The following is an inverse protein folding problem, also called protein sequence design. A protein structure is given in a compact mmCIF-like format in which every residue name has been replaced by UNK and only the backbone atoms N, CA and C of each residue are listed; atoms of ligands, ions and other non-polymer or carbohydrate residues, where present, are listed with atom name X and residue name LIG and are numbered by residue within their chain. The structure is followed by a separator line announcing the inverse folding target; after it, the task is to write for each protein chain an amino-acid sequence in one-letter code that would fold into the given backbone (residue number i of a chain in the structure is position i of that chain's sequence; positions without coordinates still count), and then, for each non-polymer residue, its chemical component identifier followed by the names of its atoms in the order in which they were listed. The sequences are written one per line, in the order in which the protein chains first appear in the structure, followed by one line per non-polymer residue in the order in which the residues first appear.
data_IF_739917663799
#
_entry.id   IF_739917663799
#
_cell.length_a   1.000
_cell.length_b   1.000
_cell.length_c   1.000
_cell.angle_alpha   90.00
_cell.angle_beta   90.00
_cell.angle_gamma   90.00
#
_symmetry.space_group_name_H-M   'P 1'
#
loop_
_entity.id
_entity.type
_entity.pdbx_description
1 polymer ?
#
# COMPACT_ATOMS: atom_id res chain seq x y z
N UNK A 1 24.10 68.82 -58.90
CA UNK A 1 23.86 68.82 -57.64
C UNK A 1 22.05 68.75 -57.59
N UNK A 2 21.76 67.31 -57.25
CA UNK A 2 20.38 66.72 -57.26
C UNK A 2 19.84 66.78 -55.75
N UNK A 3 18.32 67.34 -55.78
CA UNK A 3 17.40 67.05 -54.58
C UNK A 3 17.30 66.13 -54.76
N UNK A 4 17.20 65.69 -52.40
CA UNK A 4 16.49 64.46 -52.41
C UNK A 4 15.00 64.75 -51.38
N UNK A 5 14.32 64.18 -51.87
CA UNK A 5 12.87 64.22 -51.19
C UNK A 5 12.52 63.19 -50.41
N UNK A 6 12.21 63.32 -48.75
CA UNK A 6 12.22 62.18 -47.77
C UNK A 6 10.70 62.07 -48.07
N UNK A 7 10.82 60.41 -48.49
CA UNK A 7 9.54 59.34 -48.58
C UNK A 7 8.90 58.54 -47.43
N UNK A 8 7.85 58.58 -47.02
CA UNK A 8 7.00 58.24 -45.74
C UNK A 8 7.20 56.74 -46.26
N UNK A 9 7.91 55.97 -45.16
CA UNK A 9 7.27 54.18 -44.91
C UNK A 9 6.28 54.41 -43.91
N UNK A 10 4.99 53.80 -44.41
CA UNK A 10 4.28 52.93 -43.68
C UNK A 10 4.34 51.60 -44.04
N UNK A 11 3.80 50.93 -43.15
CA UNK A 11 3.81 49.12 -43.00
C UNK A 11 5.25 48.49 -43.20
N UNK A 12 5.08 47.61 -41.61
CA UNK A 12 3.75 46.62 -41.71
C UNK A 12 4.51 46.51 -39.89
N UNK A 13 3.60 46.72 -39.24
CA UNK A 13 3.53 46.22 -37.40
C UNK A 13 2.49 45.05 -38.11
N UNK A 14 3.10 43.77 -38.69
CA UNK A 14 2.26 42.38 -38.68
C UNK A 14 2.82 42.25 -37.27
N UNK A 15 1.66 41.87 -36.68
CA UNK A 15 1.56 41.12 -35.21
C UNK A 15 2.25 39.70 -35.16
N UNK A 16 3.08 39.46 -34.85
CA UNK A 16 2.93 38.14 -34.03
C UNK A 16 1.82 37.48 -34.06
N UNK A 17 1.05 37.15 -34.92
CA UNK A 17 0.22 36.25 -34.74
C UNK A 17 1.01 34.58 -34.31
N UNK A 18 1.67 34.67 -32.92
CA UNK A 18 1.34 33.45 -32.26
C UNK A 18 1.00 32.23 -32.85
N UNK A 19 0.77 31.17 -33.98
CA UNK A 19 0.24 30.20 -34.49
C UNK A 19 0.41 29.24 -33.11
N UNK A 20 -0.80 29.36 -32.38
CA UNK A 20 -0.80 28.06 -31.08
C UNK A 20 0.16 26.87 -32.16
N UNK A 21 1.33 26.23 -31.74
CA UNK A 21 1.75 25.46 -31.92
C UNK A 21 1.03 24.13 -31.67
N UNK A 22 0.58 23.38 -32.36
CA UNK A 22 -0.22 22.34 -31.99
C UNK A 22 0.99 21.25 -31.50
N UNK A 23 1.43 21.34 -30.25
CA UNK A 23 2.52 20.98 -29.42
C UNK A 23 1.48 19.53 -28.76
N UNK A 24 2.25 18.39 -29.18
CA UNK A 24 2.02 16.99 -28.36
C UNK A 24 2.91 16.78 -26.80
N UNK A 25 1.79 17.18 -25.75
CA UNK A 25 2.67 16.92 -24.43
C UNK A 25 2.30 15.32 -24.11
N UNK A 26 2.85 14.60 -23.27
CA UNK A 26 3.10 13.44 -22.07
C UNK A 26 3.28 14.22 -20.66
N UNK A 27 2.66 13.59 -20.17
CA UNK A 27 2.28 14.00 -18.87
C UNK A 27 1.86 12.40 -17.99
N UNK A 28 2.98 12.23 -17.32
CA UNK A 28 4.20 13.23 -16.34
C UNK A 28 5.11 12.26 -17.45
N UNK A 29 6.86 13.64 -17.64
CA UNK A 29 7.15 13.92 -18.49
C UNK A 29 8.34 13.03 -17.73
N UNK A 30 8.95 12.64 -16.53
CA UNK A 30 9.27 11.17 -16.07
C UNK A 30 8.50 10.28 -14.88
N UNK A 31 7.49 9.56 -15.70
CA UNK A 31 6.64 8.63 -15.04
C UNK A 31 7.47 7.47 -14.26
N UNK A 32 7.09 7.11 -13.02
CA UNK A 32 7.36 6.23 -12.26
C UNK A 32 6.11 5.52 -11.18
N UNK A 33 6.14 4.45 -10.95
CA UNK A 33 5.28 3.64 -10.51
C UNK A 33 6.06 2.41 -9.56
N UNK A 34 5.37 2.28 -8.43
CA UNK A 34 5.83 1.48 -7.61
C UNK A 34 5.85 -0.03 -8.38
N UNK A 35 6.46 -1.28 -8.19
CA UNK A 35 5.97 -2.50 -8.36
C UNK A 35 4.75 -2.86 -8.04
N UNK A 36 3.88 -3.71 -8.43
CA UNK A 36 2.67 -3.93 -8.14
C UNK A 36 1.58 -2.98 -8.32
N UNK A 37 2.23 -1.34 -8.72
CA UNK A 37 1.23 -0.55 -8.66
C UNK A 37 0.75 -0.29 -10.11
N UNK A 38 -0.15 1.09 -9.75
CA UNK A 38 -1.00 1.49 -10.44
C UNK A 38 -0.97 3.09 -10.98
N UNK A 39 -0.61 3.17 -12.37
CA UNK A 39 -0.32 4.68 -12.89
C UNK A 39 -0.81 5.20 -14.45
N UNK A 40 -0.94 6.69 -14.51
CA UNK A 40 -1.55 6.57 -15.83
C UNK A 40 -0.92 7.76 -16.26
N UNK A 41 -0.63 7.77 -18.01
CA UNK A 41 0.00 8.58 -18.76
C UNK A 41 -0.62 8.96 -19.66
N UNK A 42 -1.16 10.71 -19.16
CA UNK A 42 -2.15 11.00 -20.49
C UNK A 42 -0.75 11.81 -21.34
N UNK A 43 -1.73 11.43 -22.70
CA UNK A 43 -0.84 12.19 -24.04
C UNK A 43 -1.82 13.06 -24.47
N UNK A 44 -1.27 14.66 -24.70
CA UNK A 44 -2.58 15.25 -25.26
C UNK A 44 -2.04 16.33 -26.33
N UNK A 45 -2.55 16.02 -27.73
CA UNK A 45 -2.50 17.09 -28.57
C UNK A 45 -3.69 18.33 -28.91
N UNK A 46 -3.09 19.62 -28.52
CA UNK A 46 -3.87 20.72 -28.35
C UNK A 46 -4.33 20.97 -30.28
N UNK A 47 -5.29 20.02 -30.65
CA UNK A 47 -5.46 20.31 -32.17
C UNK A 47 -6.84 19.98 -32.25
N UNK A 48 -8.09 20.79 -32.82
CA UNK A 48 -8.81 20.47 -33.05
C UNK A 48 -9.11 19.40 -34.09
N UNK A 49 -9.84 17.95 -33.83
CA UNK A 49 -10.17 17.00 -34.99
C UNK A 49 -9.07 15.88 -35.08
N UNK A 50 -7.98 16.09 -34.12
CA UNK A 50 -6.42 15.60 -34.27
C UNK A 50 -6.84 14.01 -33.83
N UNK A 51 -5.84 13.48 -34.27
CA UNK A 51 -5.52 12.27 -33.20
C UNK A 51 -4.46 11.61 -32.50
N UNK A 52 -4.51 11.42 -31.30
CA UNK A 52 -3.61 11.02 -30.60
C UNK A 52 -3.61 9.64 -29.82
N UNK A 53 -2.61 8.79 -30.01
CA UNK A 53 -2.87 6.86 -29.78
C UNK A 53 -1.21 6.75 -29.04
N UNK A 54 -1.16 5.50 -28.02
CA UNK A 54 -0.36 5.17 -27.61
C UNK A 54 0.35 4.07 -28.25
N UNK A 55 1.65 3.93 -28.41
CA UNK A 55 2.42 2.74 -28.57
C UNK A 55 3.04 2.58 -27.97
N UNK A 56 3.75 1.07 -28.00
CA UNK A 56 4.71 0.22 -26.96
C UNK A 56 5.30 -0.71 -28.61
N UNK A 57 6.88 -0.51 -28.25
CA UNK A 57 7.11 -1.05 -29.36
C UNK A 57 7.15 -2.65 -28.33
N UNK A 58 8.04 -3.10 -27.27
CA UNK A 58 8.23 -4.49 -26.28
C UNK A 58 7.71 -4.75 -25.46
N UNK A 59 6.68 -3.64 -24.03
CA UNK A 59 6.43 -4.33 -23.43
C UNK A 59 4.55 -4.03 -22.93
N UNK A 60 4.38 -4.89 -21.64
CA UNK A 60 2.90 -4.87 -21.43
C UNK A 60 2.39 -3.37 -21.37
N UNK A 61 1.69 -2.90 -22.63
CA UNK A 61 1.03 -1.49 -22.60
C UNK A 61 -0.04 -1.15 -21.58
N UNK A 62 -0.62 -1.93 -21.09
CA UNK A 62 -1.71 -1.61 -20.23
C UNK A 62 -2.90 -1.41 -21.35
N UNK A 63 -4.06 -0.72 -20.48
CA UNK A 63 -5.16 -0.15 -21.52
C UNK A 63 -5.16 0.76 -22.17
N UNK A 64 -5.63 1.13 -22.90
CA UNK A 64 -5.86 2.83 -23.51
C UNK A 64 -7.50 3.01 -24.18
N UNK A 65 -7.28 4.21 -23.53
CA UNK A 65 -8.22 4.79 -23.33
C UNK A 65 -8.28 6.33 -24.88
N UNK A 66 -9.15 6.26 -25.80
CA UNK A 66 -8.53 7.24 -26.37
C UNK A 66 -9.88 8.15 -26.68
N UNK A 67 -9.31 9.46 -26.59
CA UNK A 67 -10.48 10.66 -26.92
C UNK A 67 -9.54 11.59 -28.05
N UNK A 68 -10.63 12.85 -28.60
CA UNK A 68 -10.63 13.22 -29.81
C UNK A 68 -9.35 14.56 -29.94
N UNK A 69 -8.84 14.93 -28.68
CA UNK A 69 -7.41 15.39 -28.61
C UNK A 69 -6.28 14.94 -27.22
N UNK A 70 -6.92 13.89 -26.87
CA UNK A 70 -5.98 13.18 -26.31
C UNK A 70 -5.65 11.59 -25.67
N UNK A 71 -5.11 10.79 -25.46
CA UNK A 71 -5.06 9.69 -24.83
C UNK A 71 -3.98 8.89 -24.24
N UNK A 72 -4.95 8.44 -22.97
CA UNK A 72 -4.55 7.87 -21.32
C UNK A 72 -4.17 5.88 -21.50
N UNK A 73 -2.95 6.15 -21.38
CA UNK A 73 -2.58 4.89 -21.10
C UNK A 73 -2.38 4.28 -19.62
N UNK A 74 -3.21 3.11 -19.20
CA UNK A 74 -3.08 3.02 -18.00
C UNK A 74 -2.56 1.36 -17.86
N UNK A 75 -1.86 1.82 -16.72
CA UNK A 75 -1.21 0.88 -16.14
C UNK A 75 -1.80 0.13 -14.97
N UNK A 76 -1.86 -1.00 -15.10
CA UNK A 76 -2.08 -1.98 -13.87
C UNK A 76 -1.65 -3.07 -13.28
N UNK A 77 -0.56 -3.20 -12.14
CA UNK A 77 -0.33 -4.33 -11.39
C UNK A 77 1.20 -4.14 -12.47
N UNK A 78 1.94 -2.84 -12.07
CA UNK A 78 3.34 -2.86 -12.87
C UNK A 78 4.23 -3.70 -12.13
N UNK A 79 4.82 -4.50 -13.27
CA UNK A 79 6.06 -5.28 -12.88
C UNK A 79 7.55 -5.01 -13.56
N UNK A 80 8.62 -5.58 -13.29
CA UNK A 80 9.52 -5.27 -14.34
C UNK A 80 9.52 -5.21 -15.83
N UNK A 81 8.85 -6.24 -16.06
CA UNK A 81 8.36 -6.38 -17.50
C UNK A 81 7.69 -4.97 -18.32
N UNK A 82 7.03 -4.12 -17.73
CA UNK A 82 6.10 -3.08 -18.02
C UNK A 82 7.20 -1.82 -17.98
N UNK A 83 8.50 -2.11 -17.21
CA UNK A 83 9.30 -0.70 -17.46
C UNK A 83 9.91 -0.50 -18.88
N UNK A 84 10.03 0.90 -19.01
CA UNK A 84 10.75 1.18 -20.57
C UNK A 84 9.93 1.96 -21.11
N UNK A 85 10.05 2.33 -22.34
CA UNK A 85 10.03 3.28 -23.24
C UNK A 85 8.28 2.97 -23.79
N UNK A 86 7.63 4.24 -23.88
CA UNK A 86 6.19 4.33 -23.98
C UNK A 86 5.88 5.71 -25.13
N UNK A 87 5.48 5.24 -26.34
CA UNK A 87 5.36 6.37 -27.16
C UNK A 87 4.00 6.87 -27.59
N UNK A 88 3.84 8.20 -27.67
CA UNK A 88 2.76 8.56 -28.21
C UNK A 88 3.11 9.04 -29.01
N UNK A 89 2.16 8.83 -30.30
CA UNK A 89 2.08 9.75 -31.53
C UNK A 89 0.82 10.26 -31.89
N UNK A 90 0.67 11.71 -32.40
CA UNK A 90 -0.20 12.53 -32.78
C UNK A 90 -0.32 12.88 -34.09
N UNK A 91 -1.11 13.32 -34.75
CA UNK A 91 -1.38 13.40 -36.24
C UNK A 91 -2.68 14.50 -35.99
N UNK A 92 -2.31 16.00 -36.66
CA UNK A 92 -3.10 16.67 -36.56
C UNK A 92 -2.66 17.61 -38.19
N UNK A 93 -3.56 18.07 -38.58
CA UNK A 93 -3.44 18.80 -40.09
C UNK A 93 -2.73 18.26 -40.92
N UNK A 94 -2.52 16.96 -41.34
CA UNK A 94 -1.57 16.38 -42.06
C UNK A 94 0.27 16.55 -41.44
N UNK A 95 0.27 16.92 -40.58
CA UNK A 95 1.53 16.79 -39.37
C UNK A 95 1.70 15.84 -38.59
N UNK A 96 2.65 14.96 -38.55
CA UNK A 96 3.22 14.27 -37.38
C UNK A 96 3.90 14.51 -36.68
N UNK A 97 3.10 14.21 -35.11
CA UNK A 97 4.04 14.53 -33.94
C UNK A 97 4.31 13.22 -33.47
N UNK A 98 5.61 12.84 -32.47
CA UNK A 98 5.79 11.76 -31.50
C UNK A 98 6.38 12.66 -30.13
N UNK A 99 6.38 12.02 -29.43
CA UNK A 99 7.16 12.14 -28.03
C UNK A 99 6.79 10.55 -27.26
N UNK A 100 7.84 10.84 -26.60
CA UNK A 100 8.35 9.27 -25.48
C UNK A 100 8.40 9.75 -24.22
N UNK A 101 8.02 8.88 -23.07
CA UNK A 101 8.46 8.75 -21.69
C UNK A 101 8.68 7.61 -21.84
N UNK A 102 10.06 7.25 -20.92
CA UNK A 102 10.34 6.09 -20.17
C UNK A 102 9.60 6.04 -18.76
N UNK A 103 8.68 4.87 -18.74
CA UNK A 103 8.04 4.36 -17.27
C UNK A 103 9.43 3.60 -16.83
N UNK A 104 9.53 4.11 -15.22
CA UNK A 104 10.52 3.22 -14.36
C UNK A 104 9.59 2.66 -13.07
N UNK A 105 10.16 1.31 -13.04
CA UNK A 105 9.55 0.65 -11.96
C UNK A 105 10.28 0.89 -11.09
N UNK A 106 9.97 0.69 -9.60
CA UNK A 106 10.47 0.52 -8.32
C UNK A 106 9.97 -0.25 -7.28
N UNK A 107 10.65 -0.46 -6.83
CA UNK A 107 10.15 -1.59 -5.23
C UNK A 107 11.78 -1.24 -4.11
N UNK A 108 10.56 -1.06 -3.12
CA UNK A 108 11.53 -0.83 -1.37
C UNK A 108 10.72 -1.04 -0.83
N UNK A 109 11.17 -2.12 0.23
CA UNK A 109 10.30 -2.24 1.37
C UNK A 109 9.92 -1.20 2.13
N UNK A 110 8.41 -1.33 3.05
CA UNK A 110 8.12 0.12 3.70
C UNK A 110 9.50 0.22 5.20
N UNK A 111 9.77 -1.33 5.34
CA UNK A 111 10.68 -1.62 6.81
C UNK A 111 11.86 -2.21 6.35
N UNK A 112 13.01 -2.14 6.79
CA UNK A 112 14.21 -3.23 7.24
C UNK A 112 14.07 -3.84 8.21
N UNK A 113 14.46 -5.34 7.77
CA UNK A 113 14.79 -6.45 8.78
C UNK A 113 16.04 -6.01 9.15
N UNK A 114 16.32 -5.61 10.76
CA UNK A 114 17.39 -5.48 11.00
C UNK A 114 17.56 -6.14 12.92
N UNK A 115 18.28 -7.46 13.00
CA UNK A 115 18.67 -8.06 13.93
C UNK A 115 19.67 -8.34 14.35
N UNK A 116 20.02 -9.07 15.70
CA UNK A 116 21.11 -9.19 16.14
C UNK A 116 21.31 -10.28 16.90
N UNK A 117 22.59 -11.28 16.62
CA UNK A 117 23.32 -12.35 16.75
C UNK A 117 24.06 -12.32 18.29
N UNK A 118 23.76 -12.22 19.09
CA UNK A 118 22.85 -12.44 19.86
C UNK A 118 21.57 -11.88 20.05
N UNK A 119 20.55 -12.02 19.89
CA UNK A 119 19.21 -11.55 19.96
C UNK A 119 19.23 -9.73 20.45
N UNK A 120 19.95 -9.96 21.43
CA UNK A 120 19.95 -8.86 23.03
C UNK A 120 21.40 -8.27 22.30
N UNK A 121 21.37 -6.97 21.73
CA UNK A 121 22.57 -6.13 21.76
C UNK A 121 23.21 -5.78 23.26
N UNK A 122 24.04 -6.52 23.91
CA UNK A 122 24.41 -6.23 25.18
C UNK A 122 25.83 -4.96 25.53
N UNK A 123 26.12 -4.76 26.18
CA UNK A 123 27.26 -3.19 26.33
C UNK A 123 27.85 -4.83 26.45
N UNK A 124 29.23 -4.46 25.94
CA UNK A 124 30.89 -5.34 26.64
C UNK A 124 30.91 -6.42 25.98
N UNK A 125 29.74 -6.66 24.99
CA UNK A 125 29.63 -8.32 24.29
C UNK A 125 29.71 -7.77 22.74
N UNK A 126 30.51 -8.91 21.74
CA UNK A 126 30.17 -8.71 20.72
C UNK A 126 29.45 -9.19 19.80
N UNK A 127 28.82 -8.59 18.60
CA UNK A 127 27.63 -9.26 18.45
C UNK A 127 27.40 -9.17 16.70
N UNK A 128 27.18 -9.96 15.68
CA UNK A 128 26.30 -9.66 14.63
C UNK A 128 25.00 -9.03 14.48
N UNK A 129 25.14 -8.02 13.87
CA UNK A 129 24.10 -7.20 13.23
C UNK A 129 23.72 -7.67 11.78
N UNK A 130 22.69 -8.51 11.32
CA UNK A 130 21.51 -8.44 10.11
C UNK A 130 20.90 -7.44 9.40
N UNK A 131 21.07 -6.69 8.87
CA UNK A 131 20.05 -6.03 7.65
C UNK A 131 19.84 -6.42 6.64
N UNK A 132 19.00 -6.71 6.20
CA UNK A 132 18.06 -7.48 5.18
C UNK A 132 16.71 -6.60 4.67
N UNK A 133 16.90 -6.46 3.22
CA UNK A 133 15.77 -6.13 3.10
C UNK A 133 15.30 -6.89 1.36
N UNK A 134 13.49 -7.31 1.37
CA UNK A 134 13.64 -8.23 0.45
C UNK A 134 12.44 -7.67 -0.75
N UNK A 135 12.40 -7.84 -1.54
CA UNK A 135 12.56 -7.24 -3.14
C UNK A 135 12.13 -6.10 -3.28
N UNK A 136 13.28 -5.88 -4.15
CA UNK A 136 14.00 -4.69 -4.48
C UNK A 136 14.29 -4.60 -5.64
N UNK A 137 14.17 -3.24 -6.17
CA UNK A 137 14.27 -2.85 -7.42
C UNK A 137 14.19 -1.17 -7.58
N UNK A 138 15.65 -1.07 -9.22
CA UNK A 138 16.34 -1.48 -9.64
C UNK A 138 17.79 -1.70 -8.16
N UNK A 139 18.27 -2.97 -8.63
CA UNK A 139 19.66 -3.07 -8.03
C UNK A 139 20.64 -2.02 -7.89
N UNK A 140 20.96 -1.31 -9.36
CA UNK A 140 21.90 -0.47 -9.70
C UNK A 140 22.11 0.87 -9.04
N UNK A 141 20.49 1.00 -8.65
CA UNK A 141 20.12 2.24 -7.69
C UNK A 141 20.02 2.04 -6.19
N UNK A 142 20.39 0.57 -6.03
CA UNK A 142 20.73 0.63 -4.55
C UNK A 142 21.74 0.66 -3.78
N UNK A 143 21.72 1.49 -2.63
CA UNK A 143 23.18 2.06 -1.50
C UNK A 143 22.69 1.42 -0.88
N UNK A 144 23.81 0.46 0.35
CA UNK A 144 23.25 0.46 1.88
C UNK A 144 24.34 0.62 2.82
N UNK A 145 24.11 1.42 4.11
CA UNK A 145 25.21 2.46 4.83
C UNK A 145 24.66 1.69 6.17
N UNK A 146 25.85 1.13 6.72
CA UNK A 146 25.92 1.01 8.37
C UNK A 146 26.54 2.39 8.82
N UNK A 147 25.47 2.37 10.13
CA UNK A 147 26.10 3.93 10.83
C UNK A 147 25.99 3.47 12.22
N UNK A 148 27.34 4.20 12.60
CA UNK A 148 27.35 4.11 14.59
C UNK A 148 27.79 5.23 14.73
N UNK A 149 26.56 5.53 15.91
CA UNK A 149 26.01 7.48 16.11
C UNK A 149 25.67 8.44 14.48
N UNK A 150 27.12 8.80 14.03
CA UNK A 150 27.13 9.30 12.70
C UNK A 150 27.74 8.85 11.78
N UNK A 151 29.06 7.95 12.17
CA UNK A 151 29.89 7.57 11.51
C UNK A 151 29.67 6.26 10.67
N UNK A 152 29.85 6.47 9.05
CA UNK A 152 29.76 5.37 8.06
C UNK A 152 30.86 4.07 8.51
N UNK A 153 30.49 3.07 9.38
CA UNK A 153 30.94 1.75 9.31
C UNK A 153 31.32 1.11 8.14
N UNK A 154 30.10 0.88 7.57
CA UNK A 154 29.81 -0.37 6.59
C UNK A 154 29.20 0.24 5.26
N UNK A 155 29.33 -0.30 4.07
CA UNK A 155 28.80 0.36 2.77
C UNK A 155 28.46 -0.79 2.24
N UNK A 156 29.14 -2.40 1.77
CA UNK A 156 29.01 -3.70 1.30
C UNK A 156 27.87 -4.07 1.83
N UNK A 157 27.02 -4.73 1.00
CA UNK A 157 25.98 -5.90 0.96
C UNK A 157 25.95 -6.60 0.24
N UNK A 158 25.55 -7.70 0.21
CA UNK A 158 25.50 -9.07 -0.83
C UNK A 158 24.31 -8.83 -1.42
N UNK A 159 23.48 -9.54 -2.57
CA UNK A 159 21.99 -9.75 -3.07
C UNK A 159 22.32 -10.53 -3.92
N UNK A 160 20.97 -11.01 -4.06
CA UNK A 160 20.26 -12.31 -5.12
C UNK A 160 19.07 -12.00 -5.48
N UNK A 161 19.13 -11.98 -6.86
CA UNK A 161 17.86 -12.38 -7.95
C UNK A 161 16.62 -13.08 -8.06
N UNK A 162 15.87 -12.64 -7.55
CA UNK A 162 14.63 -13.71 -7.54
C UNK A 162 13.50 -13.94 -9.00
N UNK A 163 12.92 -14.85 -8.80
CA UNK A 163 11.90 -15.29 -10.11
C UNK A 163 11.09 -13.87 -10.78
N UNK A 164 11.08 -13.04 -10.16
CA UNK A 164 10.11 -12.07 -10.49
C UNK A 164 11.11 -10.82 -10.57
N UNK A 165 12.47 -10.77 -11.23
CA UNK A 165 13.53 -9.79 -11.26
C UNK A 165 13.68 -9.08 -10.64
N UNK A 166 13.44 -9.02 -9.08
CA UNK A 166 13.49 -8.48 -8.16
C UNK A 166 14.74 -8.32 -7.01
N UNK A 167 15.07 -7.94 -6.25
CA UNK A 167 16.46 -8.20 -5.50
C UNK A 167 16.01 -8.61 -4.13
N UNK A 168 16.82 -9.58 -3.89
CA UNK A 168 16.77 -9.24 -1.74
C UNK A 168 18.58 -9.23 -1.56
N UNK A 169 18.38 -8.38 -0.47
CA UNK A 169 19.83 -7.56 -0.16
C UNK A 169 20.40 -8.24 1.05
N UNK A 170 21.11 -8.62 1.74
CA UNK A 170 21.79 -9.04 3.18
C UNK A 170 23.05 -7.96 3.39
N UNK A 171 23.18 -7.36 4.37
CA UNK A 171 24.72 -6.91 5.20
C UNK A 171 24.60 -7.60 6.73
N UNK A 172 26.02 -7.85 6.78
CA UNK A 172 26.22 -8.41 8.10
C UNK A 172 27.51 -7.55 8.85
N UNK A 173 27.01 -7.08 9.42
CA UNK A 173 27.84 -6.06 10.61
C UNK A 173 28.64 -6.59 11.51
N UNK A 174 29.77 -6.98 11.40
CA UNK A 174 30.45 -8.02 12.92
C UNK A 174 30.67 -6.68 13.61
N UNK A 175 30.66 -6.46 14.95
CA UNK A 175 31.13 -5.52 16.17
C UNK A 175 31.72 -6.19 17.36
N UNK A 176 32.71 -5.56 17.87
CA UNK A 176 33.45 -5.79 19.27
C UNK A 176 32.64 -5.33 20.51
N UNK A 177 33.09 -6.19 21.12
CA UNK A 177 32.49 -5.86 22.34
C UNK A 177 32.63 -4.61 23.11
N UNK A 178 33.76 -3.83 22.72
CA UNK A 178 34.61 -2.86 23.44
C UNK A 178 33.48 -1.76 22.10
N UNK A 179 32.84 -1.84 21.21
CA UNK A 179 32.32 -1.25 20.46
C UNK A 179 30.72 -0.77 20.71
N UNK A 180 30.37 -2.06 21.27
CA UNK A 180 28.94 -2.00 21.96
C UNK A 180 29.25 -1.39 23.44
N UNK A 181 28.29 -0.32 23.59
CA UNK A 181 28.55 0.32 24.79
C UNK A 181 27.04 0.75 24.89
N UNK A 182 26.58 0.92 26.16
CA UNK A 182 25.30 1.02 26.84
C UNK A 182 24.73 2.79 25.87
N UNK A 183 23.65 2.49 25.37
CA UNK A 183 23.30 3.66 24.45
C UNK A 183 23.61 4.03 23.42
N UNK A 184 25.08 3.00 22.84
CA UNK A 184 25.18 3.25 21.38
C UNK A 184 23.91 2.40 20.62
N UNK A 185 23.78 3.72 19.47
CA UNK A 185 22.90 3.41 17.95
C UNK A 185 23.80 3.19 16.66
N UNK A 186 23.04 1.31 16.51
CA UNK A 186 23.76 1.59 14.96
C UNK A 186 22.48 1.36 14.33
N UNK A 187 22.56 1.98 13.27
CA UNK A 187 21.63 2.13 12.01
C UNK A 187 21.75 1.31 10.54
N UNK A 188 21.09 0.77 10.06
CA UNK A 188 21.30 0.02 8.92
C UNK A 188 20.31 0.95 7.89
N UNK A 189 21.16 1.95 6.88
CA UNK A 189 19.80 2.75 6.17
C UNK A 189 20.34 2.00 5.13
N UNK A 190 19.09 2.37 3.74
CA UNK A 190 19.18 1.53 2.40
C UNK A 190 18.37 2.33 1.90
N UNK A 191 18.92 3.46 0.62
CA UNK A 191 18.60 4.29 -0.37
C UNK A 191 18.56 3.84 -1.32
N UNK A 192 17.31 3.88 -2.34
CA UNK A 192 17.19 3.66 -3.62
C UNK A 192 16.60 5.04 -4.52
N UNK A 193 17.75 4.92 -5.26
CA UNK A 193 17.92 5.95 -6.39
C UNK A 193 17.12 5.59 -7.80
N UNK A 194 16.03 6.47 -8.07
CA UNK A 194 15.61 6.08 -9.57
C UNK A 194 15.03 7.74 -10.28
N UNK A 195 15.64 7.67 -10.95
CA UNK A 195 16.08 8.73 -11.89
C UNK A 195 15.77 9.81 -11.17
N UNK A 196 15.68 10.98 -10.62
CA UNK A 196 15.76 12.06 -9.94
C UNK A 196 15.20 11.68 -8.54
N UNK A 197 14.47 10.98 -8.20
CA UNK A 197 14.02 10.29 -6.64
C UNK A 197 14.95 9.42 -6.13
N UNK A 198 14.86 9.72 -4.61
CA UNK A 198 15.65 8.73 -3.95
C UNK A 198 14.79 8.89 -2.78
N UNK A 199 14.57 7.08 -2.22
CA UNK A 199 13.78 6.86 -1.51
C UNK A 199 14.83 6.34 -0.40
N UNK A 200 14.87 6.81 0.82
CA UNK A 200 15.28 5.84 1.88
C UNK A 200 14.51 5.06 2.99
N UNK A 201 15.09 4.39 3.26
CA UNK A 201 14.73 3.53 5.03
C UNK A 201 15.83 3.13 5.72
N UNK A 202 15.32 3.43 7.10
CA UNK A 202 16.35 3.27 8.39
C UNK A 202 15.77 2.45 9.22
N UNK A 203 16.90 1.71 9.79
CA UNK A 203 16.31 0.96 10.77
C UNK A 203 17.49 0.59 11.90
N UNK A 204 17.27 0.46 13.41
CA UNK A 204 18.17 1.13 14.30
C UNK A 204 18.15 0.12 15.51
N UNK A 205 18.93 -0.28 15.71
CA UNK A 205 19.07 -0.94 16.95
C UNK A 205 20.24 -0.41 18.21
N UNK A 206 19.69 -0.01 19.53
CA UNK A 206 20.49 0.25 20.73
C UNK A 206 20.77 -0.70 21.47
N UNK A 207 22.25 -0.50 21.92
CA UNK A 207 22.80 -1.33 22.52
C UNK A 207 21.63 -0.98 24.48
N UNK A 208 21.29 -2.00 24.93
CA UNK A 208 20.84 -1.97 26.33
C UNK A 208 21.52 -2.43 27.34
N UNK A 209 21.76 -2.20 28.70
CA UNK A 209 21.74 -3.93 29.73
C UNK A 209 20.23 -4.03 29.66
N UNK A 210 20.06 -4.85 29.44
CA UNK A 210 18.58 -5.64 29.80
C UNK A 210 18.61 -6.04 31.80
N UNK A 211 17.90 -5.42 32.24
CA UNK A 211 17.77 -5.56 33.12
C UNK A 211 17.08 -7.00 33.76
N UNK A 212 17.93 -7.67 34.63
CA UNK A 212 18.15 -8.89 35.08
C UNK A 212 16.77 -8.48 35.89
N UNK A 213 15.06 -8.96 35.93
CA UNK A 213 14.34 -9.47 36.88
C UNK A 213 14.38 -10.19 37.45
N UNK A 214 15.22 -10.42 38.46
CA UNK A 214 15.95 -11.27 39.55
C UNK A 214 14.92 -11.36 40.55
N UNK A 215 13.59 -12.43 40.31
CA UNK A 215 12.59 -12.89 41.05
C UNK A 215 13.20 -12.97 42.73
N UNK A 216 13.50 -12.54 43.54
CA UNK A 216 13.86 -12.34 44.91
C UNK A 216 13.02 -13.97 45.37
N UNK A 217 13.87 -15.17 45.53
CA UNK A 217 13.36 -16.07 45.66
C UNK A 217 12.64 -16.23 46.75
N UNK A 218 11.50 -16.96 47.47
CA UNK A 218 10.75 -16.06 48.27
C UNK A 218 11.10 -17.75 49.20
N UNK A 219 11.99 -17.78 49.90
CA UNK A 219 12.61 -18.29 51.46
C UNK A 219 11.37 -19.29 51.97
N UNK A 220 10.83 -20.28 52.17
CA UNK A 220 9.53 -21.09 52.70
C UNK A 220 10.81 -22.21 53.48
N UNK A 221 10.73 -21.95 54.92
CA UNK A 221 11.46 -22.36 55.86
C UNK A 221 10.40 -23.04 56.87
N UNK A 222 10.22 -24.32 56.99
CA UNK A 222 9.44 -25.25 58.11
C UNK A 222 8.59 -24.47 58.87
N UNK A 223 7.37 -25.64 59.27
CA UNK A 223 7.33 -26.75 60.24
C UNK A 223 6.07 -27.07 60.43
N UNK A 224 6.04 -28.94 61.02
CA UNK A 224 4.79 -28.44 62.24
C UNK A 224 3.65 -29.52 61.88
N UNK A 225 3.61 -30.72 61.23
CA UNK A 225 2.23 -31.75 61.43
C UNK A 225 1.61 -31.68 63.31
N UNK A 226 0.74 -32.43 63.56
CA UNK A 226 0.01 -33.71 63.12
C UNK A 226 -1.51 -34.36 63.67
N UNK A 227 -2.54 -35.08 62.57
CA UNK A 227 -3.19 -35.72 63.52
C UNK A 227 -4.03 -36.46 62.34
N UNK A 228 -4.37 -37.84 63.11
CA UNK A 228 -3.97 -39.40 62.15
C UNK A 228 -5.87 -39.80 62.45
N UNK A 229 -6.12 -40.33 61.78
CA UNK A 229 -7.46 -41.49 62.18
C UNK A 229 -7.55 -42.21 61.12
N UNK A 230 -7.50 -43.24 60.75
CA UNK A 230 -7.80 -44.65 59.81
C UNK A 230 -8.26 -45.84 61.28
N UNK A 231 -8.79 -46.77 60.31
CA UNK A 231 -9.38 -47.39 59.19
C UNK A 231 -10.82 -48.21 59.01
N UNK A 232 -10.89 -48.77 57.49
CA UNK A 232 -11.28 -49.63 56.96
C UNK A 232 -12.86 -50.54 57.30
N UNK A 233 -13.17 -51.46 56.34
CA UNK A 233 -13.38 -51.49 55.10
C UNK A 233 -14.76 -51.71 54.82
N UNK A 234 -15.17 -51.84 53.39
CA UNK A 234 -15.69 -53.33 52.57
C UNK A 234 -16.11 -53.31 51.19
N UNK A 235 -15.36 -54.43 50.63
CA UNK A 235 -15.52 -54.75 49.06
C UNK A 235 -16.85 -55.33 48.42
N UNK A 236 -17.32 -55.16 47.59
CA UNK A 236 -17.90 -55.68 45.78
C UNK A 236 -18.65 -55.66 45.23
N UNK A 237 -18.20 -55.52 43.86
CA UNK A 237 -18.72 -56.31 42.66
C UNK A 237 -19.88 -55.24 42.04
N UNK A 238 -19.98 -55.67 41.42
CA UNK A 238 -19.40 -55.19 39.66
C UNK A 238 -20.09 -54.10 38.68
N UNK A 239 -19.52 -53.78 37.45
CA UNK A 239 -20.47 -53.38 36.13
C UNK A 239 -20.31 -54.38 35.06
N UNK A 240 -21.77 -54.19 34.85
CA UNK A 240 -22.30 -54.93 33.63
C UNK A 240 -22.92 -54.23 32.31
N UNK A 241 -23.12 -54.60 31.39
CA UNK A 241 -23.13 -53.79 30.09
C UNK A 241 -24.16 -53.60 29.00
N UNK A 242 -23.42 -52.74 28.35
CA UNK A 242 -23.88 -52.30 26.93
C UNK A 242 -25.41 -51.12 26.22
N UNK A 243 -25.27 -51.10 24.69
CA UNK A 243 -26.45 -50.66 23.88
C UNK A 243 -26.81 -49.41 23.94
N UNK A 244 -26.55 -49.25 21.70
CA UNK A 244 -25.49 -48.93 20.95
C UNK A 244 -25.46 -48.23 19.89
N UNK A 245 -24.96 -48.30 19.00
CA UNK A 245 -24.95 -47.10 18.40
C UNK A 245 -25.46 -47.81 17.04
N UNK A 246 -25.88 -47.39 16.22
CA UNK A 246 -26.83 -47.43 14.66
C UNK A 246 -26.12 -46.44 13.47
N UNK A 247 -25.85 -46.78 12.95
CA UNK A 247 -25.70 -46.24 11.22
C UNK A 247 -27.14 -45.78 10.28
N UNK A 248 -27.24 -45.29 9.20
CA UNK A 248 -27.15 -46.06 8.23
C UNK A 248 -26.64 -45.85 6.83
N UNK A 249 -26.57 -46.37 5.93
CA UNK A 249 -26.24 -46.90 4.25
C UNK A 249 -26.91 -47.11 3.65
N UNK A 250 -26.51 -46.68 2.28
CA UNK A 250 -26.95 -47.04 0.59
C UNK A 250 -28.46 -46.59 0.25
N UNK A 251 -28.72 -46.20 -0.83
CA UNK A 251 -28.51 -46.68 -2.20
C UNK A 251 -28.55 -45.39 -3.38
N UNK A 252 -27.43 -45.61 -4.82
CA UNK A 252 -28.24 -46.07 -6.09
C UNK A 252 -27.70 -44.67 -7.02
N UNK A 253 -27.64 -44.63 -7.77
CA UNK A 253 -27.92 -43.83 -9.12
C UNK A 253 -28.81 -45.04 -10.10
N UNK A 254 -28.91 -44.53 -11.65
CA UNK A 254 -28.41 -43.44 -12.25
C UNK A 254 -29.68 -42.67 -13.45
N UNK A 255 -29.29 -42.12 -14.43
CA UNK A 255 -29.38 -41.61 -15.80
C UNK A 255 -30.78 -41.66 -15.96
N UNK A 256 -31.10 -40.62 -16.97
CA UNK A 256 -30.72 -40.69 -18.42
C UNK A 256 -31.47 -39.10 -18.76
N UNK A 257 -30.87 -38.13 -20.22
CA UNK A 257 -31.16 -37.69 -21.30
C UNK A 257 -32.26 -36.95 -21.59
N UNK A 258 -31.85 -35.85 -21.54
CA UNK A 258 -32.63 -35.22 -23.45
C UNK A 258 -33.13 -33.94 -23.67
N UNK A 259 -32.63 -33.15 -24.32
CA UNK A 259 -33.16 -32.22 -25.50
C UNK A 259 -34.33 -31.67 -25.55
N UNK A 260 -34.23 -30.21 -25.78
CA UNK A 260 -35.21 -29.38 -26.40
C UNK A 260 -34.79 -27.50 -26.21
N UNK A 261 -33.90 -27.31 -27.26
CA UNK A 261 -34.12 -25.46 -27.63
C UNK A 261 -34.92 -25.26 -28.64
N UNK A 262 -35.23 -24.19 -29.20
CA UNK A 262 -34.77 -22.54 -29.06
C UNK A 262 -35.96 -21.38 -29.14
N UNK A 263 -35.95 -20.30 -29.19
CA UNK A 263 -36.92 -19.15 -29.80
C UNK A 263 -37.65 -18.84 -29.05
N UNK A 264 -38.33 -17.49 -29.24
CA UNK A 264 -38.04 -16.48 -30.03
C UNK A 264 -38.37 -14.90 -29.43
N UNK A 265 -37.59 -13.80 -30.17
CA UNK A 265 -38.39 -12.42 -30.40
C UNK A 265 -38.83 -11.69 -29.54
N UNK A 266 -39.12 -10.44 -28.75
CA UNK A 266 -39.68 -9.36 -29.89
C UNK A 266 -38.74 -7.72 -29.06
N UNK A 267 -38.51 -7.17 -30.28
CA UNK A 267 -38.46 -5.52 -30.33
C UNK A 267 -38.64 -4.60 -29.42
N UNK A 268 -37.60 -3.62 -30.11
CA UNK A 268 -37.41 -2.24 -29.11
C UNK A 268 -38.80 -1.26 -30.02
N UNK A 269 -38.85 0.14 -29.07
CA UNK A 269 -38.27 0.91 -29.78
C UNK A 269 -38.31 2.23 -28.97
N UNK A 270 -37.31 3.15 -28.92
CA UNK A 270 -37.51 4.23 -28.62
C UNK A 270 -37.90 5.47 -28.45
N UNK A 271 -38.50 6.50 -27.67
CA UNK A 271 -39.65 7.53 -28.00
C UNK A 271 -38.14 8.67 -27.37
N UNK A 272 -37.30 10.10 -27.69
CA UNK A 272 -37.41 11.37 -26.96
C UNK A 272 -38.30 11.89 -28.78
N UNK A 273 -38.75 13.23 -28.44
CA UNK A 273 -38.41 14.62 -27.93
C UNK A 273 -39.34 15.38 -26.97
N UNK A 274 -37.92 16.47 -26.23
CA UNK A 274 -38.98 18.12 -26.44
C UNK A 274 -38.73 18.93 -25.16
N UNK A 275 -37.40 19.92 -25.69
CA UNK A 275 -37.35 21.18 -25.00
C UNK A 275 -38.02 22.15 -25.77
N UNK A 276 -38.76 23.50 -24.48
CA UNK A 276 -37.97 24.74 -24.91
C UNK A 276 -38.80 25.52 -23.29
N UNK A 277 -37.70 26.01 -23.46
CA UNK A 277 -37.80 27.41 -22.50
C UNK A 277 -37.08 28.67 -21.82
N UNK A 278 -35.77 28.94 -22.13
CA UNK A 278 -35.63 30.51 -22.09
C UNK A 278 -36.15 32.09 -22.26
N UNK A 279 -35.69 32.72 -21.76
CA UNK A 279 -35.14 33.83 -21.53
C UNK A 279 -34.81 34.77 -20.82
N UNK A 280 -33.43 35.86 -20.89
CA UNK A 280 -33.55 36.91 -20.54
C UNK A 280 -32.75 37.88 -19.49
N UNK A 281 -31.14 37.81 -20.11
CA UNK A 281 -30.70 38.95 -19.61
C UNK A 281 -30.32 39.81 -18.47
N UNK A 282 -29.05 40.05 -17.92
CA UNK A 282 -28.52 41.07 -17.46
C UNK A 282 -26.98 40.85 -17.21
N UNK A 283 -26.19 41.48 -17.69
CA UNK A 283 -24.88 42.09 -17.30
C UNK A 283 -24.96 43.62 -17.03
N UNK A 284 -23.88 44.17 -15.69
CA UNK A 284 -23.02 45.06 -16.10
C UNK A 284 -22.00 44.79 -15.12
N UNK A 285 -20.18 44.70 -16.20
CA UNK A 285 -19.70 45.56 -15.76
C UNK A 285 -18.94 45.88 -14.29
N UNK A 286 -17.97 45.91 -14.13
CA UNK A 286 -16.80 46.13 -13.14
C UNK A 286 -16.65 47.97 -12.82
N UNK A 287 -16.49 48.13 -11.68
CA UNK A 287 -15.47 49.39 -11.17
C UNK A 287 -14.62 49.21 -10.25
N UNK A 288 -13.33 50.11 -10.05
CA UNK A 288 -11.72 50.07 -9.28
C UNK A 288 -11.84 50.20 -7.75
N UNK A 289 -10.71 50.06 -7.35
CA UNK A 289 -10.39 50.23 -5.88
C UNK A 289 -10.36 52.15 -5.40
N UNK A 290 -10.57 52.47 -4.64
CA UNK A 290 -9.40 53.60 -3.90
C UNK A 290 -9.40 53.30 -2.21
N UNK A 291 -8.34 53.69 -2.37
CA UNK A 291 -7.73 53.64 -0.32
C UNK A 291 -8.17 54.34 0.32
N UNK A 292 -8.81 54.59 1.54
CA UNK A 292 -8.76 55.70 2.42
C UNK A 292 -8.90 55.40 3.89
N UNK A 293 -7.39 55.18 4.93
CA UNK A 293 -8.05 55.24 5.91
C UNK A 293 -8.17 56.99 6.75
N UNK A 294 -9.60 56.73 8.07
CA UNK A 294 -8.77 57.66 9.25
C UNK A 294 -9.04 57.05 10.31
N UNK A 295 -8.72 57.91 11.67
CA UNK A 295 -8.33 57.41 12.72
C UNK A 295 -9.62 57.16 13.62
N UNK A 296 -10.16 56.21 14.68
CA UNK A 296 -10.56 56.94 16.01
C UNK A 296 -11.52 57.51 16.49
N UNK A 297 -12.18 57.04 16.87
CA UNK A 297 -13.58 57.86 18.16
C UNK A 297 -14.31 56.72 18.78
N UNK A 298 -14.19 56.52 19.52
CA UNK A 298 -14.86 55.31 20.54
C UNK A 298 -16.41 55.35 21.36
N UNK A 299 -16.66 53.66 21.33
CA UNK A 299 -17.84 53.19 21.96
C UNK A 299 -19.29 53.09 21.53
N UNK A 300 -19.81 51.92 21.38
CA UNK A 300 -20.75 51.13 20.73
C UNK A 300 -20.69 49.81 21.02
N UNK A 301 -21.87 49.35 21.93
CA UNK A 301 -21.54 47.77 21.97
C UNK A 301 -22.68 46.90 20.59
N UNK A 302 -22.17 46.10 20.56
CA UNK A 302 -22.64 45.32 19.51
C UNK A 302 -21.68 43.83 19.28
N UNK A 303 -22.43 42.66 18.79
CA UNK A 303 -21.71 41.51 18.95
C UNK A 303 -20.41 41.23 17.95
N UNK A 304 -19.36 40.74 18.48
CA UNK A 304 -18.34 40.15 17.87
C UNK A 304 -18.95 39.80 16.50
N UNK A 305 -17.66 40.33 15.08
CA UNK A 305 -17.87 40.33 14.31
C UNK A 305 -18.13 38.83 13.96
N UNK A 306 -18.86 37.78 13.46
CA UNK A 306 -18.68 36.63 13.30
C UNK A 306 -17.82 35.99 12.66
N UNK A 307 -16.74 35.71 13.54
CA UNK A 307 -15.67 34.17 13.06
C UNK A 307 -16.65 33.49 12.25
N UNK A 308 -16.46 33.73 10.86
CA UNK A 308 -16.52 32.87 9.60
C UNK A 308 -16.37 31.30 10.13
N UNK A 309 -17.23 30.30 10.03
CA UNK A 309 -16.80 28.71 10.98
C UNK A 309 -16.22 28.54 10.62
N UNK A 310 -14.50 28.31 10.76
CA UNK A 310 -13.90 27.76 9.95
C UNK A 310 -14.41 25.85 9.63
N UNK A 311 -14.06 25.78 8.42
CA UNK A 311 -14.30 24.13 8.22
C UNK A 311 -13.90 23.76 9.08
N UNK A 312 -13.96 22.25 9.23
CA UNK A 312 -13.38 21.58 10.46
C UNK A 312 -13.27 20.00 9.58
N UNK A 313 -12.35 19.63 9.74
CA UNK A 313 -12.25 17.90 8.49
C UNK A 313 -11.65 17.33 9.36
N UNK A 314 -12.27 16.12 9.90
CA UNK A 314 -11.55 14.80 10.88
C UNK A 314 -11.81 13.64 10.46
N UNK A 315 -10.91 12.95 10.61
CA UNK A 315 -10.90 11.30 10.15
C UNK A 315 -10.63 10.65 11.51
N UNK A 316 -11.20 9.69 11.78
CA UNK A 316 -11.27 8.63 12.76
C UNK A 316 -11.80 7.24 12.30
N UNK A 317 -10.88 6.15 12.99
CA UNK A 317 -11.09 4.51 12.27
C UNK A 317 -12.21 3.75 13.80
N UNK A 318 -12.84 2.81 13.13
CA UNK A 318 -13.81 2.25 14.11
C UNK A 318 -13.77 0.70 13.95
N UNK A 319 -13.36 -0.07 14.79
CA UNK A 319 -12.22 0.18 16.01
C UNK A 319 -11.29 0.89 15.65
N UNK A 320 -10.83 1.85 16.88
CA UNK A 320 -8.96 2.80 16.70
C UNK A 320 -8.00 1.74 16.01
N UNK A 321 -8.19 0.63 16.43
CA UNK A 321 -6.89 -0.34 15.68
C UNK A 321 -7.88 -1.84 15.10
N UNK A 322 -7.75 -1.96 14.12
CA UNK A 322 -7.82 -3.13 13.57
C UNK A 322 -7.53 -4.46 13.47
N UNK A 323 -8.51 -5.34 13.29
CA UNK A 323 -7.76 -6.54 13.74
C UNK A 323 -8.22 -7.39 12.44
N UNK A 324 -7.27 -8.35 12.12
CA UNK A 324 -7.39 -9.42 11.06
C UNK A 324 -8.65 -9.88 11.46
N UNK A 325 -9.36 -10.64 9.93
CA UNK A 325 -10.55 -11.27 9.62
C UNK A 325 -11.83 -10.03 10.37
N UNK A 326 -11.84 -8.97 11.03
CA UNK A 326 -13.04 -8.29 12.19
C UNK A 326 -13.02 -7.36 10.97
N UNK A 327 -14.61 -6.80 10.93
CA UNK A 327 -14.42 -5.50 10.31
C UNK A 327 -14.14 -4.54 10.96
N UNK A 328 -14.07 -3.39 10.07
CA UNK A 328 -12.88 -1.89 10.25
C UNK A 328 -13.36 -1.07 9.40
N UNK A 329 -13.66 0.26 9.96
CA UNK A 329 -14.55 1.40 9.31
C UNK A 329 -13.69 2.89 9.66
N UNK A 330 -12.95 3.28 8.55
CA UNK A 330 -12.61 4.43 8.55
C UNK A 330 -13.37 5.48 7.86
N UNK A 331 -13.48 6.60 8.64
CA UNK A 331 -15.02 7.76 8.97
C UNK A 331 -14.09 8.95 8.79
N UNK A 332 -14.45 9.98 7.30
CA UNK A 332 -13.89 11.01 7.41
C UNK A 332 -15.28 12.35 7.01
N UNK A 333 -14.82 13.17 8.29
CA UNK A 333 -16.36 14.13 8.43
C UNK A 333 -15.83 15.58 8.39
N UNK A 334 -16.44 16.45 7.24
CA UNK A 334 -16.41 17.96 7.08
C UNK A 334 -17.44 18.36 8.40
N UNK A 335 -17.25 19.15 9.57
CA UNK A 335 -18.22 20.09 10.39
C UNK A 335 -17.99 21.23 9.39
N UNK A 336 -18.60 21.44 8.23
CA UNK A 336 -18.59 22.96 7.64
C UNK A 336 -20.18 23.51 7.70
N UNK A 337 -20.42 25.24 7.87
CA UNK A 337 -21.87 25.80 7.59
C UNK A 337 -22.38 26.03 6.46
N UNK A 338 -22.14 24.93 5.57
CA UNK A 338 -22.41 25.00 4.14
C UNK A 338 -22.19 23.23 3.60
N UNK A 339 -22.75 23.11 2.36
CA UNK A 339 -22.86 21.96 1.48
C UNK A 339 -21.18 21.63 1.43
N UNK A 340 -20.82 20.50 1.74
CA UNK A 340 -18.97 20.44 1.62
C UNK A 340 -18.84 19.17 1.19
N UNK A 341 -18.00 19.06 0.56
CA UNK A 341 -17.67 17.32 -0.25
C UNK A 341 -16.36 16.93 0.11
N UNK A 342 -16.23 15.67 0.83
CA UNK A 342 -14.38 15.17 1.11
C UNK A 342 -14.10 14.00 0.38
N UNK A 343 -13.60 13.86 0.19
CA UNK A 343 -13.18 12.59 -0.81
C UNK A 343 -11.41 11.89 -0.31
N UNK A 344 -11.30 10.39 -0.91
CA UNK A 344 -9.91 9.93 -0.15
C UNK A 344 -8.73 10.37 -1.06
N UNK A 345 -7.67 10.90 -0.66
CA UNK A 345 -6.78 11.53 -1.44
C UNK A 345 -5.41 10.38 -1.27
N UNK A 346 -5.52 9.43 -0.26
CA UNK A 346 -4.55 8.41 -0.01
C UNK A 346 -5.12 7.08 0.99
N UNK A 347 -4.80 6.11 0.63
CA UNK A 347 -5.44 4.82 1.31
C UNK A 347 -4.26 3.64 1.18
N UNK A 348 -4.35 3.27 2.19
CA UNK A 348 -2.94 1.62 1.59
C UNK A 348 -3.21 1.10 0.48
N UNK A 349 -4.33 0.68 0.95
CA UNK A 349 -4.64 -0.51 -0.52
C UNK A 349 -5.77 0.61 -1.50
N UNK A 350 -5.94 0.05 -2.39
CA UNK A 350 -6.59 0.20 -3.27
C UNK A 350 -8.16 0.74 -3.23
N UNK A 351 -9.11 1.84 -3.49
CA UNK A 351 -10.67 2.15 -3.15
C UNK A 351 -11.15 1.19 -3.32
N UNK A 352 -11.40 0.41 -4.32
CA UNK A 352 -11.72 -0.77 -4.89
C UNK A 352 -11.77 -2.39 -3.67
N UNK A 353 -11.36 -2.02 -2.80
CA UNK A 353 -11.00 -3.24 -1.49
C UNK A 353 -11.81 -2.66 -0.58
N UNK A 354 -12.20 -1.47 -0.30
CA UNK A 354 -13.46 -0.84 0.25
C UNK A 354 -14.66 -0.29 -0.18
N UNK A 355 -15.86 -0.78 0.72
CA UNK A 355 -16.99 0.02 0.56
C UNK A 355 -17.12 1.63 1.08
N UNK A 356 -17.03 2.23 -0.02
CA UNK A 356 -16.93 3.58 0.20
C UNK A 356 -18.62 3.71 0.24
N UNK A 357 -19.02 4.93 1.88
CA UNK A 357 -20.11 5.19 1.91
C UNK A 357 -19.87 6.57 1.85
N UNK A 358 -20.19 7.37 0.64
CA UNK A 358 -19.88 8.86 0.65
C UNK A 358 -21.87 9.46 1.24
N UNK A 359 -21.28 10.64 1.89
CA UNK A 359 -22.98 11.02 1.95
C UNK A 359 -22.44 12.74 2.64
N UNK A 360 -22.08 13.37 1.68
CA UNK A 360 -22.37 14.74 1.46
C UNK A 360 -20.66 15.43 1.69
N UNK A 361 -20.89 15.71 3.55
CA UNK A 361 -19.65 16.12 4.07
C UNK A 361 -19.19 14.58 4.57
N UNK A 362 -19.69 13.68 4.48
CA UNK A 362 -19.00 12.44 5.51
C UNK A 362 -18.58 11.99 4.17
N UNK A 363 -17.55 10.57 4.30
CA UNK A 363 -17.37 9.77 3.34
C UNK A 363 -16.93 8.86 4.41
N UNK A 364 -16.94 7.40 4.38
CA UNK A 364 -16.98 5.96 5.54
C UNK A 364 -16.01 5.03 4.02
N UNK A 365 -15.03 4.85 4.70
CA UNK A 365 -14.48 3.13 4.01
C UNK A 365 -14.63 2.13 5.19
N UNK A 366 -15.95 1.04 4.77
CA UNK A 366 -15.76 0.10 5.32
C UNK A 366 -15.25 -1.28 5.16
N UNK A 367 -14.87 -2.20 5.97
CA UNK A 367 -13.99 -3.37 5.48
C UNK A 367 -14.96 -4.07 6.00
N UNK A 368 -15.10 -4.98 5.85
CA UNK A 368 -16.00 -6.92 6.45
C UNK A 368 -14.77 -7.37 6.97
N UNK A 369 -13.79 -7.34 6.87
CA UNK A 369 -13.04 -8.36 6.89
C UNK A 369 -11.29 -7.33 6.89
N UNK A 370 -10.84 -6.83 7.70
CA UNK A 370 -9.22 -6.30 7.88
C UNK A 370 -8.50 -7.16 7.59
N UNK A 371 -7.10 -7.00 6.80
CA UNK A 371 -6.09 -7.80 6.84
C UNK A 371 -4.80 -6.43 6.84
N UNK A 372 -4.05 -7.30 6.59
CA UNK A 372 -2.75 -6.36 7.00
C UNK A 372 -1.97 -5.74 5.76
N UNK A 373 -2.79 -6.02 5.00
CA UNK A 373 -2.43 -4.63 3.85
C UNK A 373 -3.04 -3.15 3.74
N UNK A 374 -4.40 -3.53 4.96
CA UNK A 374 -5.25 -2.33 5.22
C UNK A 374 -4.41 -1.71 6.26
N UNK A 375 -3.37 -1.83 6.80
CA UNK A 375 -2.93 -1.18 7.83
C UNK A 375 -2.04 0.20 6.50
N UNK A 376 -1.74 1.51 7.81
CA UNK A 376 -0.95 2.29 7.42
C UNK A 376 -1.75 3.54 7.03
N UNK A 377 -1.43 4.84 6.31
CA UNK A 377 -1.95 6.25 6.42
C UNK A 377 -3.15 6.46 5.26
N UNK A 378 -3.85 6.39 6.03
CA UNK A 378 -5.25 7.31 5.34
C UNK A 378 -4.79 8.82 5.15
N UNK A 379 -5.45 9.58 4.03
CA UNK A 379 -5.73 10.75 4.01
C UNK A 379 -6.90 11.36 3.59
N UNK A 380 -7.95 11.74 4.10
CA UNK A 380 -9.22 12.40 3.24
C UNK A 380 -8.96 14.14 3.24
N UNK A 381 -9.64 14.88 2.20
CA UNK A 381 -9.39 15.85 1.70
C UNK A 381 -10.72 16.34 1.73
N UNK A 382 -10.78 17.66 2.09
CA UNK A 382 -12.04 18.62 2.07
C UNK A 382 -12.11 19.14 0.50
N UNK A 383 -12.50 18.36 -0.73
CA UNK A 383 -12.79 19.29 -1.68
C UNK A 383 -13.61 20.63 -1.66
N UNK A 384 -12.83 21.64 -1.90
CA UNK A 384 -13.30 23.03 -2.56
C UNK A 384 -12.45 24.14 -2.40
N UNK A 385 -12.74 25.50 -1.93
CA UNK A 385 -11.83 26.57 -2.05
C UNK A 385 -11.02 26.67 -1.40
N UNK A 386 -10.79 25.62 0.36
CA UNK A 386 -10.15 25.89 0.88
C UNK A 386 -9.70 24.58 1.27
N UNK A 387 -8.74 23.61 0.10
CA UNK A 387 -8.29 22.22 0.62
C UNK A 387 -7.71 22.52 1.93
N UNK A 388 -8.54 21.66 2.94
CA UNK A 388 -7.69 20.48 4.00
C UNK A 388 -7.34 19.12 3.98
N UNK A 389 -6.30 18.60 4.25
CA UNK A 389 -6.33 17.51 4.33
C UNK A 389 -6.22 16.91 5.53
N UNK A 390 -6.42 16.02 6.13
CA UNK A 390 -6.27 14.91 7.71
C UNK A 390 -5.33 14.23 7.53
N UNK A 391 -5.21 13.63 8.04
CA UNK A 391 -4.47 11.92 8.12
C UNK A 391 -4.89 11.32 9.19
N UNK A 392 -4.98 10.09 9.32
CA UNK A 392 -4.81 9.23 10.22
C UNK A 392 -3.96 7.56 10.03
N UNK A 393 -3.33 7.14 10.97
CA UNK A 393 -2.66 5.99 10.44
C UNK A 393 -3.45 4.98 11.54
N UNK A 394 -3.68 3.61 11.10
CA UNK A 394 -4.59 2.73 11.61
C UNK A 394 -3.77 1.58 11.41
N UNK A 395 -3.44 0.98 12.63
CA UNK A 395 -2.71 -0.66 12.31
C UNK A 395 -3.70 -2.05 12.72
N UNK A 396 -3.44 -3.08 11.72
CA UNK A 396 -4.44 -3.63 11.95
C UNK A 396 -3.18 -5.01 12.51
N UNK A 397 -3.94 -5.39 14.03
CA UNK A 397 -3.30 -6.69 14.57
C UNK A 397 -3.73 -7.64 14.39
N UNK A 398 -2.84 -8.90 15.00
CA UNK A 398 -3.54 -10.48 14.53
C UNK A 398 -3.90 -10.83 15.68
N UNK A 399 -5.68 -11.94 15.42
CA UNK A 399 -6.61 -11.88 16.55
C UNK A 399 -6.33 -13.66 17.15
N UNK A 400 -5.44 -11.90 18.64
CA UNK A 400 -5.03 -13.37 19.46
C UNK A 400 -6.02 -13.47 20.38
N UNK A 401 -6.84 -14.30 19.90
CA UNK A 401 -7.65 -15.37 20.67
C UNK A 401 -7.93 -16.91 20.47
N UNK A 402 -7.30 -17.41 21.51
CA UNK A 402 -7.31 -18.77 21.69
C UNK A 402 -6.91 -20.04 20.61
N UNK A 403 -5.91 -20.23 20.31
CA UNK A 403 -5.36 -21.62 19.93
C UNK A 403 -5.27 -22.21 21.20
N UNK A 404 -6.24 -22.76 21.81
CA UNK A 404 -6.47 -24.23 22.69
C UNK A 404 -5.17 -25.14 21.97
N UNK A 405 -4.56 -25.43 22.25
CA UNK A 405 -3.46 -26.54 21.62
C UNK A 405 -4.91 -27.70 21.15
N UNK A 406 -4.97 -28.13 20.01
CA UNK A 406 -5.51 -29.11 19.65
C UNK A 406 -4.31 -30.13 19.94
N UNK A 407 -4.14 -31.14 21.11
CA UNK A 407 -3.18 -32.05 21.47
C UNK A 407 -3.80 -33.45 20.11
N UNK A 408 -2.70 -33.26 19.42
CA UNK A 408 -2.52 -34.18 18.25
C UNK A 408 -1.55 -35.19 18.94
N UNK A 409 -2.05 -36.15 20.05
CA UNK A 409 -1.36 -37.78 20.23
C UNK A 409 -1.68 -38.56 18.95
N UNK A 410 0.03 -39.23 18.47
CA UNK A 410 -0.22 -40.11 17.91
C UNK A 410 0.58 -39.59 16.11
N UNK A 411 1.75 -39.46 15.77
CA UNK A 411 2.15 -41.07 15.81
C UNK A 411 3.69 -41.32 15.41
N UNK A 412 4.51 -41.19 17.12
CA UNK A 412 5.73 -41.43 16.57
C UNK A 412 5.91 -42.96 17.64
N UNK A 413 5.48 -43.91 16.25
CA UNK A 413 6.00 -45.39 16.37
C UNK A 413 5.76 -46.26 14.86
N UNK A 414 6.51 -45.46 14.16
CA UNK A 414 6.72 -46.33 12.78
C UNK A 414 8.27 -45.90 12.30
N UNK A 415 9.70 -45.79 12.88
CA UNK A 415 10.57 -45.90 12.33
C UNK A 415 11.90 -46.76 12.61
N UNK A 416 11.63 -47.67 14.04
CA UNK A 416 12.33 -48.49 14.45
C UNK A 416 11.73 -50.08 13.78
N UNK A 417 10.76 -50.12 14.05
CA UNK A 417 10.64 -51.42 12.82
C UNK A 417 10.73 -51.95 11.90
N UNK A 418 10.75 -50.71 11.15
CA UNK A 418 11.38 -50.87 9.58
C UNK A 418 13.16 -51.03 9.37
N UNK A 419 14.13 -50.74 10.78
CA UNK A 419 14.95 -51.08 10.52
C UNK A 419 15.33 -52.68 11.14
N UNK A 420 14.74 -53.23 12.33
CA UNK A 420 14.36 -54.50 12.77
C UNK A 420 14.32 -55.19 11.34
N UNK A 421 13.55 -55.07 10.31
CA UNK A 421 13.27 -55.98 9.54
C UNK A 421 13.94 -56.15 8.05
N UNK A 422 14.46 -54.36 7.86
CA UNK A 422 15.96 -54.63 7.00
C UNK A 422 17.26 -55.00 7.73
N UNK A 423 17.37 -55.57 8.71
CA UNK A 423 18.46 -56.13 9.47
C UNK A 423 18.37 -57.86 9.59
N UNK A 424 17.14 -57.96 9.38
CA UNK A 424 16.99 -59.71 9.95
C UNK A 424 17.26 -60.08 8.03
N UNK A 425 16.29 -59.68 7.29
CA UNK A 425 16.09 -59.98 5.56
C UNK A 425 17.53 -60.37 5.29
N UNK A 426 19.31 -59.26 5.78
CA UNK A 426 20.28 -58.98 5.29
C UNK A 426 20.86 -60.32 5.86
N UNK A 427 20.79 -60.33 7.01
CA UNK A 427 20.95 -61.59 7.52
C UNK A 427 20.80 -63.26 7.42
N UNK A 428 19.55 -63.24 6.38
CA UNK A 428 19.02 -64.32 6.14
C UNK A 428 19.14 -64.57 4.95
N UNK A 429 19.39 -63.39 3.92
CA UNK A 429 20.26 -63.33 2.50
C UNK A 429 21.96 -63.65 2.48
N UNK A 430 22.12 -63.61 3.34
CA UNK A 430 24.06 -63.83 3.78
C UNK A 430 23.78 -65.70 4.18
N UNK A 431 22.99 -66.25 4.56
CA UNK A 431 22.96 -67.64 5.61
C UNK A 431 22.49 -68.80 3.80
N UNK A 432 21.73 -68.32 3.14
CA UNK A 432 21.28 -69.07 2.14
C UNK A 432 22.66 -69.24 0.87
N UNK A 433 23.37 -68.14 0.52
CA UNK A 433 24.47 -68.33 -0.36
C UNK A 433 26.11 -68.78 0.25
N UNK A 434 26.01 -69.66 1.02
CA UNK A 434 27.16 -70.52 1.37
C UNK A 434 27.17 -71.72 1.38
#
# INVERSE_FOLDING_TARGET
MELAPVLLLLSSLWGCSGRPTDRLVVTPREPMVLFGGSTELNCSLACPGGKVEWRGLDTALGTISSFPTHSILHIRHATVATEGMKICEGRCHGQHYQKTATLKVYALPDTLRLEAAPQILRPGHPANLNCSAMHLYPIDGVALAWYRGHQVVKTDFDFEETDEELYNIVSILSVNGTEVAEGVEFKCEVTLHVGQETFTRVASLVASAEAVMEHPAAVVTSTGSPSRARPMPTTALPPGPSVPTCDPTTAREPDTGTTLDPAALTNLPSTEPAVPHDPIAGSPTAHAATTTFPHSGTTGTGPSAGTVPACSLQIWSLPPTGTRGRALSIECQAQCAGNATVGWLRTPAALSQYREESAGSSSALRLDRAEPWHQGRYQCVLLGHRAQVVSLEVMVVEDSFSSTPAIAMGTVGSLLGLIVTGAVSRRLWKRFRS
#
